data_IF_786788387338
#
_entry.id   IF_786788387338
#
_cell.length_a   1.000
_cell.length_b   1.000
_cell.length_c   1.000
_cell.angle_alpha   90.00
_cell.angle_beta   90.00
_cell.angle_gamma   90.00
#
_symmetry.space_group_name_H-M   'P 1'
#
loop_
_entity.id
_entity.type
_entity.pdbx_description
1 polymer ?
#
# COMPACT_ATOMS: atom_id res chain seq x y z
N UNK A 1 66.40 -47.17 -6.80
CA UNK A 1 66.71 -48.29 -7.94
C UNK A 1 65.43 -48.95 -8.40
N UNK A 2 64.74 -49.12 -9.42
CA UNK A 2 63.42 -47.87 -9.78
C UNK A 2 62.26 -48.75 -10.23
N UNK A 3 61.00 -47.61 -10.17
CA UNK A 3 59.78 -47.66 -10.93
C UNK A 3 59.19 -48.67 -11.36
N UNK A 4 57.98 -48.57 -11.41
CA UNK A 4 56.11 -48.89 -12.57
C UNK A 4 56.11 -50.32 -12.28
N UNK A 5 54.93 -50.31 -11.57
CA UNK A 5 53.73 -49.50 -12.95
C UNK A 5 52.15 -50.11 -12.37
N UNK A 6 51.01 -49.39 -12.85
CA UNK A 6 49.77 -49.63 -12.89
C UNK A 6 49.29 -49.32 -12.02
N UNK A 7 48.42 -47.70 -12.05
CA UNK A 7 47.25 -47.68 -12.79
C UNK A 7 45.60 -48.01 -12.37
N UNK A 8 44.66 -47.11 -12.55
CA UNK A 8 43.14 -47.35 -11.53
C UNK A 8 42.62 -46.70 -10.42
N UNK A 9 42.55 -45.48 -9.91
CA UNK A 9 40.57 -45.12 -9.85
C UNK A 9 40.48 -43.61 -10.10
N UNK A 10 39.15 -43.44 -11.17
CA UNK A 10 38.69 -42.36 -11.24
C UNK A 10 38.45 -41.30 -9.95
N UNK A 11 38.62 -40.53 -10.35
CA UNK A 11 38.04 -39.13 -8.95
C UNK A 11 36.39 -39.12 -9.27
N UNK A 12 35.83 -39.64 -8.48
CA UNK A 12 34.34 -39.39 -8.53
C UNK A 12 34.17 -37.77 -7.81
N UNK A 13 33.50 -37.07 -9.19
CA UNK A 13 33.25 -36.00 -8.71
C UNK A 13 32.12 -35.90 -7.83
N UNK A 14 32.28 -34.67 -7.03
CA UNK A 14 31.93 -34.33 -5.92
C UNK A 14 30.38 -34.20 -6.34
N UNK A 15 29.45 -33.97 -5.37
CA UNK A 15 27.80 -34.44 -5.72
C UNK A 15 27.53 -32.41 -5.52
N UNK A 16 27.20 -32.02 -6.89
CA UNK A 16 26.53 -31.06 -6.44
C UNK A 16 24.85 -31.45 -6.22
N UNK A 17 24.65 -31.28 -4.93
CA UNK A 17 23.63 -31.06 -3.83
C UNK A 17 23.11 -29.71 -4.84
N UNK A 18 22.38 -29.44 -5.91
CA UNK A 18 21.14 -28.93 -6.09
C UNK A 18 20.11 -28.91 -4.83
N UNK A 19 20.49 -28.02 -3.78
CA UNK A 19 19.21 -27.47 -3.07
C UNK A 19 18.10 -26.74 -3.64
N UNK A 20 17.45 -27.71 -3.88
CA UNK A 20 16.09 -27.05 -4.20
C UNK A 20 15.82 -26.18 -3.37
N UNK A 21 16.04 -25.01 -3.63
CA UNK A 21 14.98 -24.08 -2.80
C UNK A 21 13.96 -24.04 -3.05
N UNK A 22 13.10 -24.53 -2.11
CA UNK A 22 11.71 -24.53 -2.10
C UNK A 22 11.38 -22.81 -1.85
N UNK A 23 11.38 -21.80 -2.78
CA UNK A 23 10.84 -21.09 -3.07
C UNK A 23 9.25 -21.33 -3.28
N UNK A 24 8.59 -21.28 -1.61
CA UNK A 24 7.30 -21.32 -1.63
C UNK A 24 6.53 -20.27 -2.91
N UNK A 25 5.89 -20.74 -3.58
CA UNK A 25 4.82 -20.11 -4.63
C UNK A 25 5.03 -18.43 -4.04
N UNK A 26 5.33 -17.89 -4.96
CA UNK A 26 4.89 -16.98 -5.29
C UNK A 26 3.64 -16.85 -6.30
N UNK A 27 2.93 -17.29 -6.14
CA UNK A 27 1.29 -17.65 -6.42
C UNK A 27 1.46 -16.20 -7.58
N UNK A 28 1.06 -15.96 -8.77
CA UNK A 28 1.87 -14.91 -9.75
C UNK A 28 0.99 -13.64 -9.36
N UNK A 29 1.11 -12.93 -8.70
CA UNK A 29 1.41 -11.79 -7.80
C UNK A 29 0.26 -10.92 -8.84
N UNK A 30 0.00 -11.17 -9.88
CA UNK A 30 -0.92 -10.50 -11.07
C UNK A 30 -1.88 -11.02 -11.21
N UNK A 31 -2.00 -12.71 -11.34
CA UNK A 31 -2.76 -13.34 -11.91
C UNK A 31 -4.61 -13.13 -11.52
N UNK A 32 -5.43 -12.99 -10.73
CA UNK A 32 -6.06 -12.89 -9.97
C UNK A 32 -6.64 -10.98 -10.11
N UNK A 33 -5.56 -9.97 -11.05
CA UNK A 33 -5.80 -8.87 -11.08
C UNK A 33 -6.63 -8.16 -12.65
N UNK A 34 -7.41 -7.37 -12.36
CA UNK A 34 -8.01 -6.56 -11.95
C UNK A 34 -9.12 -7.49 -10.90
N UNK A 35 -9.56 -8.52 -11.07
CA UNK A 35 -10.86 -9.04 -10.64
C UNK A 35 -10.80 -9.11 -9.33
N UNK A 36 -9.77 -9.30 -8.28
CA UNK A 36 -9.41 -9.58 -7.07
C UNK A 36 -9.24 -8.15 -6.03
N UNK A 37 -9.57 -7.47 -6.96
CA UNK A 37 -9.61 -5.64 -6.82
C UNK A 37 -10.85 -5.47 -5.70
N UNK A 38 -12.03 -5.45 -6.12
CA UNK A 38 -13.25 -5.33 -4.95
C UNK A 38 -13.14 -6.08 -3.82
N UNK A 39 -12.08 -7.19 -3.67
CA UNK A 39 -12.26 -7.94 -2.48
C UNK A 39 -11.10 -7.13 -1.86
N UNK A 40 -9.66 -6.90 -2.50
CA UNK A 40 -9.04 -6.07 -1.11
C UNK A 40 -9.77 -4.51 -0.48
N UNK A 41 -10.43 -3.98 -1.61
CA UNK A 41 -10.82 -2.78 -1.05
C UNK A 41 -12.24 -3.18 0.24
N UNK A 42 -12.84 -4.23 -0.24
CA UNK A 42 -13.67 -4.45 0.78
C UNK A 42 -12.87 -4.87 2.46
N UNK A 43 -11.84 -5.37 1.87
CA UNK A 43 -10.74 -5.69 3.59
C UNK A 43 -10.25 -4.11 3.57
N UNK A 44 -9.82 -3.53 3.19
CA UNK A 44 -9.73 -2.24 3.44
C UNK A 44 -10.41 -1.40 4.16
N UNK A 45 -12.11 -1.38 4.18
CA UNK A 45 -13.02 -0.95 4.56
C UNK A 45 -12.96 -1.52 5.50
N UNK A 46 -13.16 -2.77 5.95
CA UNK A 46 -13.29 -3.54 7.21
C UNK A 46 -12.37 -3.51 7.95
N UNK A 47 -11.20 -3.35 7.70
CA UNK A 47 -10.01 -2.91 8.44
C UNK A 47 -10.67 -1.37 9.29
N UNK A 48 -10.74 -0.55 8.27
CA UNK A 48 -10.31 0.78 8.52
C UNK A 48 -12.06 0.87 9.23
N UNK A 49 -12.96 -0.25 9.44
CA UNK A 49 -14.49 -0.37 10.58
C UNK A 49 -13.85 -0.39 11.43
N UNK A 50 -12.87 -1.14 11.98
CA UNK A 50 -12.25 -1.25 13.35
C UNK A 50 -11.67 -0.35 13.99
N UNK A 51 -11.46 0.78 13.24
CA UNK A 51 -10.77 2.40 13.70
C UNK A 51 -11.71 3.74 13.79
N UNK A 52 -12.51 3.29 12.51
CA UNK A 52 -13.63 3.88 12.55
C UNK A 52 -13.78 4.83 13.18
N UNK A 53 -14.74 4.60 14.36
CA UNK A 53 -16.03 5.43 15.81
C UNK A 53 -14.81 5.82 16.25
N UNK A 54 -13.63 5.10 16.72
CA UNK A 54 -12.45 5.94 17.62
C UNK A 54 -11.84 7.09 16.92
N UNK A 55 -11.69 6.84 16.02
CA UNK A 55 -11.35 8.68 15.23
C UNK A 55 -11.84 9.58 15.25
N UNK A 56 -13.54 9.24 14.52
CA UNK A 56 -14.42 9.92 14.13
C UNK A 56 -15.09 10.21 15.26
N UNK A 57 -14.68 9.70 16.89
CA UNK A 57 -15.24 10.46 17.92
C UNK A 57 -14.48 11.40 18.31
N UNK A 58 -12.78 11.35 17.99
CA UNK A 58 -12.09 12.24 18.08
C UNK A 58 -11.81 14.05 17.22
N UNK A 59 -12.25 13.38 15.97
CA UNK A 59 -12.39 14.21 15.05
C UNK A 59 -13.55 15.59 15.63
N UNK A 60 -13.15 16.73 16.06
CA UNK A 60 -14.32 17.74 16.15
C UNK A 60 -13.97 19.06 15.43
N UNK A 61 -13.55 18.38 14.05
CA UNK A 61 -13.77 19.90 13.04
C UNK A 61 -14.83 19.21 11.98
N UNK A 62 -15.21 20.37 11.82
CA UNK A 62 -16.39 20.47 10.69
C UNK A 62 -15.86 20.35 9.10
N UNK A 63 -14.58 21.08 8.76
CA UNK A 63 -14.11 21.19 7.66
C UNK A 63 -13.57 20.21 7.10
N UNK A 64 -13.64 19.67 5.82
CA UNK A 64 -13.63 18.51 5.12
C UNK A 64 -11.69 18.40 4.76
N UNK A 65 -11.06 17.45 4.90
CA UNK A 65 -9.61 17.70 4.97
C UNK A 65 -9.42 17.21 3.43
N UNK A 66 -9.88 16.12 2.87
CA UNK A 66 -10.29 15.10 1.52
C UNK A 66 -11.38 15.48 0.93
N UNK A 67 -10.94 16.98 0.08
CA UNK A 67 -12.04 18.04 -0.49
C UNK A 67 -12.24 17.05 -2.16
N UNK A 68 -12.99 17.71 -2.77
CA UNK A 68 -13.47 17.40 -4.18
C UNK A 68 -12.35 17.91 -4.74
N UNK A 69 -11.40 18.48 -4.82
CA UNK A 69 -10.34 18.91 -5.89
C UNK A 69 -9.46 17.94 -6.33
N UNK A 70 -9.29 17.11 -4.99
CA UNK A 70 -8.20 15.87 -4.52
C UNK A 70 -9.02 14.68 -5.81
N UNK A 71 -10.25 14.23 -5.36
CA UNK A 71 -10.98 13.48 -6.52
C UNK A 71 -11.15 13.94 -7.42
N UNK A 72 -11.17 15.12 -8.20
CA UNK A 72 -10.60 15.53 -9.62
C UNK A 72 -9.45 15.25 -10.02
N UNK A 73 -8.53 15.74 -9.46
CA UNK A 73 -7.34 15.15 -9.51
C UNK A 73 -6.73 13.76 -9.92
N UNK A 74 -7.52 12.81 -9.44
CA UNK A 74 -7.30 11.41 -9.39
C UNK A 74 -8.74 11.05 -10.45
N UNK A 75 -9.45 11.82 -10.68
CA UNK A 75 -9.74 11.53 -12.08
C UNK A 75 -8.80 11.94 -13.63
N UNK A 76 -8.28 12.79 -12.99
CA UNK A 76 -7.13 13.81 -14.05
C UNK A 76 -6.14 13.29 -14.78
N UNK A 77 -5.47 13.68 -15.28
CA UNK A 77 -4.27 13.38 -16.35
C UNK A 77 -3.07 13.11 -14.69
N UNK A 78 -3.18 13.48 -13.79
CA UNK A 78 -2.28 13.59 -12.57
C UNK A 78 -2.60 12.26 -11.92
N UNK A 79 -3.80 11.69 -11.87
CA UNK A 79 -4.51 10.92 -11.44
C UNK A 79 -3.40 9.54 -10.59
N UNK A 80 -2.60 9.21 -11.48
CA UNK A 80 -1.63 8.11 -10.53
C UNK A 80 -0.97 8.65 -9.73
N UNK A 81 -0.27 10.42 -9.84
CA UNK A 81 0.68 11.28 -8.55
C UNK A 81 -0.09 11.32 -7.34
N UNK A 82 -1.06 12.05 -7.97
CA UNK A 82 -2.38 12.27 -6.17
C UNK A 82 -2.42 10.63 -5.96
N UNK A 83 -2.75 9.68 -6.46
CA UNK A 83 -3.04 8.83 -5.65
C UNK A 83 -2.19 8.11 -5.19
N UNK A 84 -0.77 7.87 -6.25
CA UNK A 84 0.35 7.33 -5.34
C UNK A 84 1.15 8.33 -3.96
N UNK A 85 0.92 9.46 -4.07
CA UNK A 85 1.33 10.46 -3.26
C UNK A 85 0.25 10.33 -1.13
N UNK A 86 -0.71 9.97 -2.11
CA UNK A 86 -1.97 10.12 -0.49
C UNK A 86 -1.33 8.81 -0.66
N UNK A 87 -1.55 7.63 -1.00
CA UNK A 87 -1.04 6.08 -0.29
C UNK A 87 0.11 6.62 0.73
N UNK A 88 1.43 7.11 0.10
CA UNK A 88 2.35 7.21 0.74
C UNK A 88 2.84 8.43 2.28
N UNK A 89 1.93 9.38 2.01
CA UNK A 89 1.61 10.30 3.05
C UNK A 89 0.57 9.89 4.12
N UNK A 90 -0.21 8.63 3.79
CA UNK A 90 -1.06 8.02 4.96
C UNK A 90 -0.10 7.39 5.59
N UNK A 91 0.52 6.07 4.99
CA UNK A 91 1.24 5.12 5.16
C UNK A 91 2.74 5.96 6.29
N UNK A 92 3.28 6.59 5.59
CA UNK A 92 4.62 7.38 6.29
C UNK A 92 4.35 8.27 7.63
N UNK A 93 3.16 9.24 7.19
CA UNK A 93 2.92 10.64 8.28
C UNK A 93 1.74 10.53 8.77
N UNK A 94 0.72 9.92 8.12
CA UNK A 94 -0.64 9.87 9.38
C UNK A 94 -0.46 8.49 10.43
N UNK A 95 -0.74 7.31 9.44
CA UNK A 95 -0.69 6.01 10.46
C UNK A 95 0.62 5.79 11.51
N UNK A 96 1.59 6.17 11.22
CA UNK A 96 2.60 6.46 12.37
C UNK A 96 2.35 7.40 13.33
N UNK A 97 1.68 8.17 13.41
CA UNK A 97 0.98 9.01 14.27
C UNK A 97 0.09 8.38 15.06
N UNK A 98 -1.33 7.95 14.17
CA UNK A 98 -2.52 6.86 14.83
C UNK A 98 -2.00 6.24 15.66
N UNK A 99 -1.30 5.49 15.48
CA UNK A 99 -1.17 4.25 16.31
C UNK A 99 -0.59 4.35 17.65
N UNK A 100 0.00 5.95 17.73
CA UNK A 100 0.54 6.34 18.92
C UNK A 100 -0.60 7.15 19.85
N UNK A 101 -1.56 7.27 19.45
CA UNK A 101 -2.57 7.86 20.27
C UNK A 101 -3.36 6.60 21.31
N UNK A 102 -3.88 5.45 21.19
CA UNK A 102 -4.23 4.64 21.85
C UNK A 102 -3.82 2.82 21.83
N UNK A 103 -3.26 2.96 22.67
CA UNK A 103 -2.31 1.05 22.98
C UNK A 103 -3.73 0.48 22.40
N UNK A 104 -4.58 0.17 22.39
CA UNK A 104 -5.81 -0.68 21.66
C UNK A 104 -6.08 -0.73 20.52
N UNK A 105 -5.48 0.66 20.05
CA UNK A 105 -6.10 0.76 18.54
C UNK A 105 -5.17 0.50 17.89
N UNK A 106 -3.78 0.46 17.80
CA UNK A 106 -2.78 0.49 17.69
C UNK A 106 -2.39 -0.64 16.37
N UNK A 107 -2.96 -1.85 16.97
CA UNK A 107 -2.35 -3.02 16.55
C UNK A 107 -3.74 -2.81 15.03
N UNK A 108 -5.00 -2.44 15.25
CA UNK A 108 -5.77 -1.98 14.16
C UNK A 108 -5.38 -0.82 13.25
N UNK A 109 -4.68 -0.05 13.40
CA UNK A 109 -4.34 0.99 12.61
C UNK A 109 -3.00 0.38 11.71
N UNK A 110 -1.82 -0.45 12.53
CA UNK A 110 -1.20 -1.44 12.02
C UNK A 110 -1.36 -2.31 11.18
N UNK A 111 -2.78 -3.07 10.85
CA UNK A 111 -3.29 -4.10 10.91
C UNK A 111 -4.00 -2.94 8.92
N UNK A 112 -4.75 -1.97 8.94
CA UNK A 112 -4.92 -0.77 8.13
C UNK A 112 -3.96 -0.61 7.30
N UNK A 113 -2.98 -0.54 8.06
CA UNK A 113 -1.69 0.46 7.09
C UNK A 113 -0.88 -0.64 6.50
N UNK A 114 -1.04 -2.28 6.63
CA UNK A 114 -0.49 -2.94 6.00
C UNK A 114 -0.80 -3.62 4.91
N UNK A 115 -2.53 -3.68 4.91
CA UNK A 115 -3.94 -3.49 3.73
C UNK A 115 -3.68 -2.87 2.45
N UNK A 116 -3.62 -1.61 3.24
CA UNK A 116 -3.02 -0.12 2.08
C UNK A 116 -1.82 -0.75 1.54
N UNK A 117 -0.86 -0.62 1.84
CA UNK A 117 0.47 -0.94 1.74
C UNK A 117 0.59 -2.12 0.68
N UNK A 118 -0.18 -3.13 0.60
CA UNK A 118 -0.32 -4.84 -0.13
C UNK A 118 -1.16 -4.16 -0.98
N UNK A 119 -2.03 -3.74 -1.34
CA UNK A 119 -2.85 -2.49 -2.25
C UNK A 119 -2.06 -2.00 -3.14
N UNK A 120 -1.24 -1.38 -2.39
CA UNK A 120 -0.62 -0.04 -3.38
C UNK A 120 0.71 -1.35 -4.00
N UNK A 121 1.05 -1.77 -3.62
CA UNK A 121 2.20 -2.67 -3.83
C UNK A 121 1.75 -3.85 -5.33
N UNK A 122 0.27 -4.45 -5.10
CA UNK A 122 -0.61 -4.90 -6.14
C UNK A 122 -0.69 -3.47 -7.47
N UNK A 123 -0.73 -2.33 -6.94
CA UNK A 123 -1.20 -1.44 -7.91
C UNK A 123 -0.05 -1.21 -8.49
N UNK A 124 0.92 -1.28 -8.28
CA UNK A 124 2.54 -0.82 -8.77
C UNK A 124 2.94 -1.85 -9.99
N UNK A 125 2.89 -3.58 -9.11
CA UNK A 125 3.28 -4.29 -9.85
C UNK A 125 2.21 -4.92 -11.32
N UNK A 126 1.04 -5.06 -10.96
CA UNK A 126 0.34 -5.07 -11.72
C UNK A 126 -0.25 -4.21 -12.89
N UNK A 127 -0.14 -4.37 -14.11
CA UNK A 127 -0.38 -3.56 -15.21
C UNK A 127 0.10 -2.04 -15.13
N UNK A 128 1.05 -1.83 -14.40
CA UNK A 128 1.31 -0.16 -14.26
C UNK A 128 -0.07 0.90 -14.03
N UNK A 129 -0.53 0.41 -12.63
CA UNK A 129 -1.89 0.95 -13.15
C UNK A 129 -1.31 2.66 -11.84
N UNK A 130 0.02 2.52 -11.62
CA UNK A 130 0.69 3.79 -10.87
C UNK A 130 1.83 3.97 -11.75
N UNK A 131 1.94 4.49 -12.88
CA UNK A 131 3.13 4.43 -13.44
C UNK A 131 4.32 5.86 -13.23
N UNK A 132 4.01 6.65 -12.37
CA UNK A 132 4.09 7.58 -12.30
C UNK A 132 5.23 8.16 -11.42
N UNK A 133 5.95 9.28 -11.58
CA UNK A 133 6.94 9.47 -10.29
C UNK A 133 6.81 11.18 -10.21
N UNK A 134 6.19 11.77 -10.11
CA UNK A 134 5.70 13.11 -10.53
C UNK A 134 4.94 13.99 -9.02
N UNK A 135 5.29 14.74 -8.78
CA UNK A 135 3.94 15.48 -7.28
C UNK A 135 2.57 15.81 -7.61
N UNK A 136 1.74 15.87 -7.26
CA UNK A 136 0.18 16.18 -6.82
C UNK A 136 0.38 18.03 -6.20
N UNK A 137 -0.31 19.01 -7.12
CA UNK A 137 -0.55 19.87 -5.91
C UNK A 137 -1.65 19.92 -5.19
N UNK A 138 -3.12 18.79 -5.67
CA UNK A 138 -4.05 18.22 -4.63
C UNK A 138 -3.30 18.06 -3.52
N UNK A 139 -2.22 16.64 -3.82
CA UNK A 139 -1.82 16.52 -2.37
C UNK A 139 -0.94 17.16 -1.41
N UNK A 140 -0.23 18.46 -1.57
CA UNK A 140 0.25 19.18 -1.18
C UNK A 140 -0.41 20.02 -0.65
N UNK A 141 -1.69 20.66 -1.38
CA UNK A 141 -2.42 21.61 -0.20
C UNK A 141 -3.28 20.89 1.21
N UNK A 142 -3.28 19.25 0.85
CA UNK A 142 -3.66 18.25 1.46
C UNK A 142 -3.00 17.93 2.79
N UNK A 143 -1.47 18.42 2.58
CA UNK A 143 -0.76 18.06 3.24
C UNK A 143 -0.66 19.09 3.64
N UNK A 144 -0.51 20.25 3.39
CA UNK A 144 -0.45 21.70 4.07
C UNK A 144 -1.51 21.70 4.63
N UNK A 145 -2.56 21.51 4.44
CA UNK A 145 -4.28 21.44 5.56
C UNK A 145 -3.77 20.65 6.92
N UNK A 146 -3.44 19.31 6.53
CA UNK A 146 -2.81 18.22 8.04
C UNK A 146 -1.72 19.04 8.80
N UNK A 147 -0.92 19.74 7.99
CA UNK A 147 0.16 20.39 8.90
C UNK A 147 -0.49 21.10 9.50
N UNK A 148 -1.76 22.36 9.00
CA UNK A 148 -2.01 23.37 10.25
C UNK A 148 -2.74 22.76 11.32
N UNK A 149 -2.99 21.74 10.81
CA UNK A 149 -4.51 21.27 11.84
C UNK A 149 -3.12 20.26 12.83
N UNK A 150 -1.85 20.29 12.93
CA UNK A 150 -1.14 19.54 13.84
C UNK A 150 -1.61 18.40 14.33
N UNK A 151 -2.14 18.31 15.80
CA UNK A 151 -2.16 16.29 16.07
C UNK A 151 -3.74 16.51 15.77
N UNK A 152 -4.93 17.58 15.53
CA UNK A 152 -6.31 17.32 15.42
C UNK A 152 -5.66 16.68 13.35
N UNK A 153 -5.34 16.82 12.85
CA UNK A 153 -4.76 16.55 11.71
C UNK A 153 -4.86 14.76 12.06
N UNK A 154 -4.43 14.74 12.21
CA UNK A 154 -4.10 12.73 12.73
C UNK A 154 -5.36 12.01 12.66
N UNK A 155 -6.13 12.84 13.78
CA UNK A 155 -8.09 12.59 13.65
C UNK A 155 -8.76 12.80 12.76
N UNK A 156 -8.31 13.92 11.82
CA UNK A 156 -8.80 14.22 10.97
C UNK A 156 -8.88 12.98 9.55
N UNK A 157 -7.82 13.06 9.44
CA UNK A 157 -7.07 12.14 8.17
C UNK A 157 -7.65 11.00 8.18
N UNK A 158 -7.48 10.21 10.15
CA UNK A 158 -8.04 9.05 9.63
C UNK A 158 -9.62 9.32 10.12
N UNK A 159 -10.61 9.79 10.38
CA UNK A 159 -11.63 9.87 10.42
C UNK A 159 -12.10 9.84 8.92
N UNK A 160 -11.87 10.55 7.82
CA UNK A 160 -12.02 10.34 6.32
C UNK A 160 -11.32 9.22 5.76
N UNK A 161 -10.90 8.49 6.09
CA UNK A 161 -10.51 7.26 5.26
C UNK A 161 -10.83 6.39 4.38
N UNK A 162 -12.47 6.65 5.28
CA UNK A 162 -13.96 6.29 3.65
C UNK A 162 -13.49 6.69 2.47
N UNK A 163 -13.76 7.74 2.46
CA UNK A 163 -13.46 8.93 1.53
C UNK A 163 -12.18 8.49 0.77
N UNK A 164 -11.12 8.57 1.14
CA UNK A 164 -9.86 7.95 0.36
C UNK A 164 -9.97 6.89 0.10
N UNK A 165 -10.66 6.42 0.38
CA UNK A 165 -10.98 4.23 0.19
C UNK A 165 -11.67 4.83 -1.20
N UNK A 166 -12.89 4.99 -1.21
CA UNK A 166 -14.00 5.91 -2.32
C UNK A 166 -13.08 6.36 -3.40
N UNK A 167 -12.33 7.28 -3.01
CA UNK A 167 -11.16 7.74 -4.50
C UNK A 167 -10.49 7.45 -4.65
N UNK A 168 -9.68 5.39 -4.16
CA UNK A 168 -9.18 4.77 -4.60
C UNK A 168 -10.01 4.12 -5.78
N UNK A 169 -11.55 3.38 -4.92
CA UNK A 169 -11.76 2.68 -6.25
C UNK A 169 -12.66 3.88 -7.45
N UNK A 170 -12.62 4.66 -7.34
CA UNK A 170 -13.40 5.51 -8.43
C UNK A 170 -11.64 6.00 -9.89
N UNK A 171 -10.43 5.99 -9.09
CA UNK A 171 -9.69 6.31 -10.22
C UNK A 171 -9.37 4.60 -10.42
N UNK A 172 -9.76 3.87 -9.55
CA UNK A 172 -9.59 2.16 -10.28
C UNK A 172 -10.29 1.45 -11.24
N UNK A 173 -11.90 2.42 -11.36
CA UNK A 173 -12.83 1.85 -12.17
C UNK A 173 -12.28 2.99 -13.22
N UNK A 174 -12.26 4.01 -13.32
CA UNK A 174 -11.89 4.64 -14.33
C UNK A 174 -10.80 3.91 -15.29
N UNK A 175 -9.42 2.96 -15.08
CA UNK A 175 -8.64 2.59 -15.48
C UNK A 175 -8.96 1.21 -15.55
N UNK A 176 -9.95 0.88 -15.38
CA UNK A 176 -10.24 -0.97 -15.58
C UNK A 176 -11.81 -0.27 -16.61
N UNK A 177 -12.47 0.15 -16.93
CA UNK A 177 -13.35 1.01 -17.96
C UNK A 177 -13.04 1.26 -19.09
N UNK A 178 -12.09 2.43 -19.18
CA UNK A 178 -11.79 3.47 -20.07
C UNK A 178 -9.98 2.56 -21.12
#
# INVERSE_FOLDING_TARGET
>A
MPSSALLYCLVLLAGLGAGQGMGTQSEDSCAHFPAGLPHMLRELRAAFGRVKTFFQTQDQLDNVLLNESLLEDFKGYLGCQALSEMIQFYLAEVMPKAENHDPDIKEHVNSLGEKLKTLRQRLRRCHRFLPCENKSKAVEQVKTAFSKLQEKGVYKAMSEFDIFINYIEAYMTMKITN
#
